data_IF_153415329245
#
_entry.id   IF_153415329245
#
_cell.length_a   1.000
_cell.length_b   1.000
_cell.length_c   1.000
_cell.angle_alpha   90.00
_cell.angle_beta   90.00
_cell.angle_gamma   90.00
#
_symmetry.space_group_name_H-M   'P 1'
#
loop_
_entity.id
_entity.type
_entity.pdbx_description
1 polymer ?
#
# COMPACT_ATOMS: atom_id res chain seq x y z
N UNK A 1 12.66 -16.20 -14.29
CA UNK A 1 11.16 -15.53 -14.59
C UNK A 1 11.70 -13.98 -13.38
N UNK A 2 11.43 -12.73 -14.18
CA UNK A 2 11.07 -11.93 -13.99
C UNK A 2 9.74 -11.99 -13.11
N UNK A 3 9.90 -11.78 -11.73
CA UNK A 3 8.81 -11.15 -10.92
C UNK A 3 7.89 -10.11 -11.52
N UNK A 4 6.97 -10.00 -11.55
CA UNK A 4 5.94 -9.10 -11.93
C UNK A 4 5.97 -8.42 -10.79
N UNK A 5 6.19 -6.74 -10.80
CA UNK A 5 5.76 -5.66 -9.78
C UNK A 5 4.13 -5.45 -9.69
N UNK A 6 3.71 -5.29 -8.41
CA UNK A 6 2.40 -5.10 -7.95
C UNK A 6 2.08 -4.27 -7.49
N UNK A 7 1.12 -3.51 -7.55
CA UNK A 7 0.78 -1.91 -6.73
C UNK A 7 -0.48 -2.71 -5.60
N UNK A 8 -0.17 -2.37 -4.41
CA UNK A 8 -0.97 -2.11 -3.23
C UNK A 8 -1.91 -0.46 -3.02
N UNK A 9 -2.67 -0.75 -2.30
CA UNK A 9 -3.39 0.30 -1.41
C UNK A 9 -3.08 -0.04 -0.30
N UNK A 10 -2.82 1.52 0.60
CA UNK A 10 -2.52 1.48 1.93
C UNK A 10 -3.80 1.43 2.64
N UNK A 11 -4.03 1.35 4.16
CA UNK A 11 -5.17 1.87 4.66
C UNK A 11 -5.92 2.79 4.15
N UNK A 12 -6.59 3.59 4.79
CA UNK A 12 -7.21 4.69 4.46
C UNK A 12 -7.20 5.67 6.04
N UNK A 13 -5.82 6.83 5.21
CA UNK A 13 -5.31 7.65 6.62
C UNK A 13 -5.99 8.13 7.21
N UNK A 14 -7.79 8.44 6.89
CA UNK A 14 -8.38 9.98 7.72
C UNK A 14 -9.64 9.16 7.15
N UNK A 15 -10.52 9.72 8.37
CA UNK A 15 -12.17 9.71 8.32
C UNK A 15 -13.04 9.93 7.33
N UNK A 16 -13.42 9.28 6.71
CA UNK A 16 -13.76 9.54 5.53
C UNK A 16 -15.23 9.15 5.81
N UNK A 17 -16.25 9.41 4.84
CA UNK A 17 -17.72 9.13 5.07
C UNK A 17 -18.05 7.43 4.72
N UNK A 18 -19.28 6.73 5.75
CA UNK A 18 -19.50 5.47 5.08
C UNK A 18 -19.96 4.89 4.12
N UNK A 19 -20.21 6.13 3.39
CA UNK A 19 -20.42 5.75 1.93
C UNK A 19 -19.26 6.13 0.58
N UNK A 20 -18.25 6.91 1.17
CA UNK A 20 -16.86 7.25 0.82
C UNK A 20 -16.28 6.01 0.80
N UNK A 21 -15.88 5.66 1.66
CA UNK A 21 -15.39 4.37 2.26
C UNK A 21 -16.27 2.90 1.40
N UNK A 22 -17.07 2.69 1.32
CA UNK A 22 -18.42 1.92 0.25
C UNK A 22 -17.36 1.82 -1.17
N UNK A 23 -17.99 3.38 -1.71
CA UNK A 23 -17.69 3.39 -2.80
C UNK A 23 -15.93 3.57 -3.98
N UNK A 24 -15.17 3.61 -2.76
CA UNK A 24 -13.67 3.38 -2.86
C UNK A 24 -13.23 2.01 -3.28
N UNK A 25 -14.13 1.06 -1.79
CA UNK A 25 -13.85 -0.12 -2.03
C UNK A 25 -14.36 -1.56 -2.85
N UNK A 26 -15.34 -0.69 -3.35
CA UNK A 26 -16.35 -1.35 -4.67
C UNK A 26 -15.69 -0.73 -5.96
N UNK A 27 -15.01 0.09 -6.02
CA UNK A 27 -14.02 0.55 -7.24
C UNK A 27 -12.86 -0.25 -6.99
N UNK A 28 -11.97 -0.49 -5.98
CA UNK A 28 -10.88 -0.89 -5.91
C UNK A 28 -11.22 -2.62 -6.59
N UNK A 29 -11.87 -3.09 -5.76
CA UNK A 29 -12.56 -4.54 -6.35
C UNK A 29 -12.73 -4.30 -7.74
N UNK A 30 -13.31 -3.72 -8.51
CA UNK A 30 -12.94 -3.47 -9.73
C UNK A 30 -11.86 -3.53 -10.34
N UNK A 31 -11.24 -2.44 -9.49
CA UNK A 31 -9.80 -1.96 -10.29
C UNK A 31 -8.84 -3.12 -10.95
N UNK A 32 -7.57 -2.98 -11.24
CA UNK A 32 -6.47 -3.84 -11.73
C UNK A 32 -5.12 -3.81 -10.34
N UNK A 33 -5.75 -2.94 -9.16
CA UNK A 33 -4.98 -3.14 -8.72
C UNK A 33 -4.74 -4.25 -7.41
N UNK A 34 -3.50 -5.09 -6.93
CA UNK A 34 -3.17 -6.59 -6.79
C UNK A 34 -3.28 -6.93 -5.58
N UNK A 35 -3.12 -5.93 -4.59
CA UNK A 35 -3.26 -5.61 -2.99
C UNK A 35 -4.13 -4.88 -2.55
N UNK A 36 -4.68 -4.92 -1.75
CA UNK A 36 -5.51 -3.53 -0.47
C UNK A 36 -4.91 -4.15 1.45
N UNK A 37 -4.44 -3.23 1.95
CA UNK A 37 -4.40 -2.85 3.34
C UNK A 37 -5.38 -2.48 3.92
N UNK A 38 -6.55 -3.50 4.68
CA UNK A 38 -7.44 -3.03 5.69
C UNK A 38 -6.97 -3.02 7.01
N UNK A 39 -6.72 -1.59 7.42
CA UNK A 39 -6.37 -1.23 8.89
C UNK A 39 -7.52 -0.72 9.50
N UNK A 40 -7.12 -0.28 10.87
CA UNK A 40 -8.06 1.04 11.62
C UNK A 40 -7.90 2.29 10.92
N UNK A 41 -8.78 2.72 10.71
CA UNK A 41 -8.83 4.15 10.07
C UNK A 41 -8.64 4.95 11.24
N UNK A 42 -7.51 6.01 10.87
CA UNK A 42 -7.29 7.17 12.10
C UNK A 42 -8.42 8.29 12.02
N UNK A 43 -9.55 7.52 13.15
CA UNK A 43 -10.51 8.34 13.21
C UNK A 43 -10.46 8.70 14.67
N UNK A 44 -10.69 10.44 15.18
CA UNK A 44 -10.42 10.99 16.60
C UNK A 44 -11.97 11.04 17.23
N UNK A 45 -12.90 10.53 16.77
CA UNK A 45 -14.37 10.09 17.46
C UNK A 45 -15.21 9.33 16.79
N UNK A 46 -14.71 7.91 17.38
CA UNK A 46 -15.23 6.62 16.90
C UNK A 46 -14.74 6.13 15.44
N UNK A 47 -13.99 5.10 15.37
CA UNK A 47 -14.54 4.19 13.84
C UNK A 47 -15.42 4.00 13.17
N UNK A 48 -15.69 5.30 12.09
CA UNK A 48 -16.88 4.79 11.43
C UNK A 48 -17.00 3.37 10.60
N UNK A 49 -15.71 2.77 10.54
CA UNK A 49 -16.50 1.11 10.22
C UNK A 49 -15.79 0.26 11.19
N UNK A 50 -16.80 -0.46 11.74
CA UNK A 50 -16.41 -1.44 13.23
C UNK A 50 -15.14 -2.71 12.65
N UNK A 51 -15.13 -2.92 13.76
CA UNK A 51 -13.74 -4.38 13.06
C UNK A 51 -14.40 -5.57 12.49
N UNK A 52 -15.74 -5.50 12.67
CA UNK A 52 -16.83 -6.72 11.87
C UNK A 52 -16.95 -6.37 10.41
N UNK A 53 -17.28 -5.02 9.81
CA UNK A 53 -17.29 -4.34 8.59
C UNK A 53 -15.94 -4.74 8.28
N UNK A 54 -14.89 -4.08 8.41
CA UNK A 54 -13.69 -4.38 8.36
C UNK A 54 -13.49 -5.78 7.82
N UNK A 55 -13.37 -6.29 8.33
CA UNK A 55 -13.82 -8.24 7.82
C UNK A 55 -14.57 -8.79 7.13
N UNK A 56 -15.59 -8.09 6.65
CA UNK A 56 -16.50 -7.88 5.77
C UNK A 56 -15.91 -7.64 3.92
N UNK A 57 -15.56 -6.45 4.37
CA UNK A 57 -14.69 -5.64 2.90
C UNK A 57 -13.52 -6.25 3.04
N UNK A 58 -12.40 -6.79 3.87
CA UNK A 58 -11.42 -7.65 3.17
C UNK A 58 -12.01 -9.42 2.73
N UNK A 59 -13.06 -10.06 3.17
CA UNK A 59 -13.91 -11.13 2.51
C UNK A 59 -14.27 -10.86 1.12
N UNK A 60 -15.16 -9.91 0.55
CA UNK A 60 -15.46 -8.83 -0.15
C UNK A 60 -14.01 -9.17 -0.93
N UNK A 61 -13.12 -7.61 -1.03
CA UNK A 61 -11.99 -7.90 -1.59
C UNK A 61 -10.91 -9.05 -2.22
N UNK A 62 -11.56 -10.20 -1.34
CA UNK A 62 -10.01 -11.29 -1.27
C UNK A 62 -11.03 -11.98 -2.29
N UNK A 63 -12.33 -12.24 -1.97
CA UNK A 63 -13.97 -12.78 -3.35
C UNK A 63 -13.49 -12.26 -4.79
N UNK A 64 -13.19 -10.51 -4.95
CA UNK A 64 -12.50 -10.22 -6.13
C UNK A 64 -11.07 -10.15 -6.40
N UNK A 65 -10.81 -11.01 -5.93
CA UNK A 65 -8.95 -11.62 -6.00
C UNK A 65 -7.91 -11.11 -5.99
N UNK A 66 -8.54 -10.04 -4.84
CA UNK A 66 -7.58 -9.32 -3.85
C UNK A 66 -6.48 -9.63 -3.50
N UNK A 67 -5.28 -9.83 -3.32
CA UNK A 67 -4.32 -9.95 -2.03
C UNK A 67 -4.93 -9.09 -0.45
N UNK A 68 -5.64 -9.36 -0.05
CA UNK A 68 -5.52 -8.71 1.03
C UNK A 68 -4.90 -9.29 2.49
N UNK A 69 -4.34 -7.51 2.65
CA UNK A 69 -3.69 -8.07 4.46
C UNK A 69 -4.23 -6.81 5.69
N UNK A 70 -4.45 -7.15 6.77
CA UNK A 70 -4.75 -6.37 7.64
C UNK A 70 -3.77 -5.86 8.45
N UNK A 71 -3.88 -4.28 8.57
CA UNK A 71 -3.23 -3.58 9.13
C UNK A 71 -3.43 -3.17 10.55
N UNK A 72 -2.68 -3.70 11.83
CA UNK A 72 -3.09 -3.85 12.91
C UNK A 72 -1.89 -2.67 13.60
N UNK A 73 -2.93 -1.86 14.54
CA UNK A 73 -1.85 -1.12 15.72
C UNK A 73 -2.54 -1.49 16.86
N UNK A 74 -1.77 -1.64 17.89
CA UNK A 74 -2.33 -1.75 19.51
C UNK A 74 -1.94 -0.89 20.23
N UNK A 75 -1.69 0.63 20.31
CA UNK A 75 -1.43 2.19 20.05
C UNK A 75 -2.91 3.05 20.98
N UNK A 76 -3.83 2.29 19.44
CA UNK A 76 -5.05 2.34 19.27
C UNK A 76 -5.65 1.75 20.35
N UNK A 77 -6.44 1.85 21.60
CA UNK A 77 -7.14 1.21 22.54
C UNK A 77 -8.08 0.08 22.50
N UNK A 78 -8.63 0.09 21.42
CA UNK A 78 -9.64 -0.94 20.39
C UNK A 78 -9.70 -2.14 21.13
N UNK A 79 -8.22 -2.81 21.43
CA UNK A 79 -8.17 -4.36 21.69
C UNK A 79 -7.07 -4.60 22.92
N UNK A 80 -7.57 -5.57 24.12
CA UNK A 80 -6.84 -6.15 25.08
C UNK A 80 -5.92 -7.00 24.24
N UNK A 81 -5.00 -7.43 24.62
CA UNK A 81 -3.76 -8.36 24.19
C UNK A 81 -4.34 -9.99 24.16
N UNK A 82 -5.38 -10.76 24.17
CA UNK A 82 -5.99 -12.31 23.83
C UNK A 82 -6.21 -11.39 22.96
N UNK A 83 -7.68 -11.04 22.74
CA UNK A 83 -8.90 -10.59 22.22
C UNK A 83 -8.33 -9.98 20.05
N UNK A 84 -7.00 -9.06 20.69
CA UNK A 84 -6.03 -8.68 19.43
C UNK A 84 -5.46 -10.34 18.91
N UNK A 85 -4.99 -11.19 19.44
CA UNK A 85 -4.36 -12.41 19.14
C UNK A 85 -5.32 -13.11 18.39
N UNK A 86 -6.21 -13.48 19.36
CA UNK A 86 -7.61 -14.01 18.62
C UNK A 86 -8.12 -13.46 17.12
N UNK A 87 -8.59 -11.88 17.28
CA UNK A 87 -8.82 -11.87 16.21
C UNK A 87 -7.79 -11.97 15.02
N UNK A 88 -6.74 -12.06 15.18
CA UNK A 88 -5.59 -12.54 13.72
C UNK A 88 -5.64 -13.83 13.54
N UNK A 89 -5.87 -14.45 14.67
CA UNK A 89 -5.91 -16.16 14.29
C UNK A 89 -7.09 -16.50 13.21
N UNK A 90 -8.48 -15.31 13.39
CA UNK A 90 -9.50 -16.00 13.57
C UNK A 90 -9.77 -15.67 12.23
N UNK A 91 -9.29 -14.07 11.93
CA UNK A 91 -9.73 -13.58 10.67
C UNK A 91 -9.12 -14.54 9.37
N UNK A 92 -8.22 -15.31 9.09
CA UNK A 92 -7.81 -15.84 8.02
C UNK A 92 -6.75 -14.96 6.89
N UNK A 93 -6.51 -13.34 7.22
CA UNK A 93 -5.76 -13.21 6.43
C UNK A 93 -4.05 -12.53 6.88
N UNK A 94 -3.52 -12.35 6.13
CA UNK A 94 -2.14 -12.14 6.48
C UNK A 94 -2.21 -10.69 7.41
N UNK A 95 -1.00 -10.28 8.20
CA UNK A 95 -1.39 -9.09 9.05
C UNK A 95 -0.03 -8.26 8.84
N UNK A 96 -0.27 -6.78 8.85
CA UNK A 96 0.72 -5.81 8.58
C UNK A 96 0.79 -5.63 10.30
N UNK A 97 2.15 -5.95 10.17
CA UNK A 97 2.64 -4.87 11.92
C UNK A 97 2.84 -3.12 11.74
N UNK A 98 1.59 -3.07 12.37
CA UNK A 98 1.23 -0.82 12.15
C UNK A 98 2.09 -0.47 13.30
N UNK A 99 2.82 -1.01 14.13
CA UNK A 99 2.79 -0.25 15.26
C UNK A 99 4.28 -1.57 15.91
N UNK A 100 5.03 -0.98 16.67
CA UNK A 100 6.41 -1.76 17.82
C UNK A 100 5.47 -3.19 18.49
N UNK A 101 4.31 -2.36 19.17
CA UNK A 101 3.59 -3.45 20.03
C UNK A 101 2.66 -4.49 19.14
N UNK A 102 2.60 -4.49 17.76
CA UNK A 102 1.37 -5.66 17.34
C UNK A 102 3.03 -6.49 16.49
N UNK A 103 3.84 -5.45 16.18
CA UNK A 103 5.41 -6.54 15.52
C UNK A 103 5.40 -7.35 16.99
N UNK A 104 5.75 -6.92 17.96
CA UNK A 104 6.10 -7.77 19.42
C UNK A 104 4.97 -8.77 19.74
N UNK A 105 3.83 -8.88 19.25
CA UNK A 105 2.37 -10.05 19.09
C UNK A 105 2.73 -11.24 18.00
N UNK A 106 3.75 -10.47 16.40
CA UNK A 106 3.98 -11.35 15.53
C UNK A 106 5.16 -12.12 15.34
N UNK A 107 5.99 -11.28 15.71
CA UNK A 107 7.43 -11.61 15.88
C UNK A 107 7.79 -13.06 16.54
N UNK A 108 8.18 -14.01 15.95
CA UNK A 108 8.36 -15.26 16.03
C UNK A 108 7.48 -16.43 16.18
N UNK A 109 6.25 -16.01 16.26
CA UNK A 109 4.83 -16.47 16.44
C UNK A 109 4.00 -16.50 15.25
N UNK A 110 4.10 -15.91 14.40
CA UNK A 110 3.26 -16.07 12.86
C UNK A 110 4.52 -15.10 11.72
N UNK A 111 3.88 -15.40 10.13
CA UNK A 111 4.21 -14.34 9.08
C UNK A 111 3.58 -13.09 9.06
N UNK A 112 4.43 -12.23 8.97
CA UNK A 112 4.06 -10.57 8.74
C UNK A 112 4.84 -9.90 7.64
N UNK A 113 3.65 -8.73 7.50
CA UNK A 113 4.29 -7.88 6.61
C UNK A 113 4.75 -7.09 7.81
N UNK A 114 5.69 -6.22 7.63
CA UNK A 114 6.53 -5.17 8.88
C UNK A 114 6.31 -3.71 7.45
N UNK A 115 5.02 -2.92 8.63
CA UNK A 115 4.69 -1.89 8.30
C UNK A 115 5.39 -0.92 8.11
N UNK A 116 5.37 0.26 7.82
CA UNK A 116 6.52 1.38 7.60
C UNK A 116 6.51 2.41 8.82
N UNK A 117 5.54 1.73 9.67
CA UNK A 117 6.26 2.75 11.13
C UNK A 117 6.68 1.45 12.02
N UNK A 118 7.46 0.64 11.48
CA UNK A 118 7.94 -0.42 12.13
C UNK A 118 9.69 0.45 11.60
N UNK A 119 10.84 0.37 12.69
CA UNK A 119 11.42 0.98 12.37
C UNK A 119 12.98 -0.14 11.45
N UNK A 120 13.56 0.66 10.32
CA UNK A 120 14.21 -0.42 9.64
C UNK A 120 15.30 0.38 9.15
N UNK A 121 16.30 0.84 9.91
CA UNK A 121 17.63 1.53 9.39
C UNK A 121 18.91 1.12 8.74
N UNK A 122 18.73 -0.14 8.37
CA UNK A 122 19.89 -1.08 7.88
C UNK A 122 19.77 -2.41 7.76
N UNK A 123 20.60 -3.18 6.81
CA UNK A 123 20.69 -4.51 6.67
C UNK A 123 20.35 -5.97 7.52
N UNK A 124 21.63 -4.80 9.15
CA UNK A 124 21.26 -6.44 9.94
C UNK A 124 19.61 -6.16 10.75
N UNK A 125 18.42 -4.74 10.93
CA UNK A 125 18.08 -4.27 11.01
C UNK A 125 16.68 -5.61 10.42
N UNK A 126 16.73 -5.11 9.26
CA UNK A 126 16.10 -6.30 8.16
C UNK A 126 16.18 -7.52 8.06
N UNK A 127 17.70 -8.08 8.43
CA UNK A 127 17.80 -10.04 8.72
C UNK A 127 17.14 -10.00 9.79
N UNK A 128 16.77 -9.17 10.66
CA UNK A 128 16.41 -9.57 12.10
C UNK A 128 14.65 -9.64 11.75
N UNK A 129 14.37 -8.77 11.50
CA UNK A 129 12.66 -8.36 11.03
C UNK A 129 12.26 -9.81 10.00
N UNK A 130 13.18 -10.34 8.91
CA UNK A 130 12.62 -11.29 8.42
C UNK A 130 13.19 -12.89 9.33
N UNK A 131 13.99 -12.81 10.14
CA UNK A 131 14.38 -13.99 11.34
C UNK A 131 13.20 -13.97 11.78
N UNK A 132 12.19 -12.99 12.59
CA UNK A 132 11.34 -12.80 13.32
C UNK A 132 10.26 -13.35 12.57
N UNK A 133 10.20 -13.14 10.95
CA UNK A 133 9.35 -13.95 10.19
C UNK A 133 8.59 -13.02 9.29
N UNK A 134 8.76 -11.63 9.16
CA UNK A 134 8.56 -10.55 7.91
C UNK A 134 8.86 -11.34 6.43
N UNK A 135 8.14 -11.47 6.20
CA UNK A 135 7.61 -11.95 4.84
C UNK A 135 7.57 -10.75 3.64
N UNK A 136 7.59 -9.49 4.13
CA UNK A 136 7.15 -8.11 3.34
C UNK A 136 7.87 -7.10 4.38
N UNK A 137 8.85 -6.21 3.74
CA UNK A 137 8.90 -4.96 4.19
C UNK A 137 8.29 -3.71 3.20
N UNK A 138 7.40 -3.25 4.55
CA UNK A 138 7.14 -1.78 3.46
C UNK A 138 7.97 -0.61 4.37
N UNK A 139 8.40 -0.01 3.16
CA UNK A 139 9.55 1.19 3.57
C UNK A 139 9.97 2.38 3.66
N UNK A 140 10.16 2.84 4.61
CA UNK A 140 9.80 4.28 5.25
C UNK A 140 11.16 5.05 4.22
N UNK A 141 10.72 5.29 3.55
CA UNK A 141 11.91 6.25 2.68
C UNK A 141 10.72 7.09 2.29
N UNK A 142 10.96 8.62 2.66
CA UNK A 142 10.64 10.00 2.20
C UNK A 142 10.96 10.48 0.88
N UNK A 143 12.34 10.18 0.71
CA UNK A 143 12.55 10.68 -0.44
C UNK A 143 13.37 9.77 -1.10
N UNK A 144 13.62 9.75 -2.53
CA UNK A 144 14.13 9.18 -3.36
C UNK A 144 16.03 8.37 -3.02
N UNK A 145 16.53 9.48 -2.40
CA UNK A 145 17.89 9.34 -1.56
C UNK A 145 17.80 7.81 -0.79
N UNK A 146 16.66 8.16 0.34
CA UNK A 146 16.55 7.33 1.49
C UNK A 146 16.36 6.25 0.56
N UNK A 147 15.39 5.83 0.01
CA UNK A 147 14.50 4.52 -0.88
C UNK A 147 15.99 4.47 -1.71
N UNK A 148 16.81 4.65 -2.21
CA UNK A 148 18.00 3.84 -3.17
C UNK A 148 19.05 3.69 -2.09
N UNK A 149 19.06 3.92 -1.07
CA UNK A 149 19.84 3.76 0.14
C UNK A 149 19.47 2.35 1.22
N UNK A 150 18.20 2.73 1.29
CA UNK A 150 17.22 1.28 2.01
C UNK A 150 17.50 0.21 1.00
N UNK A 151 17.06 0.54 -0.06
CA UNK A 151 17.56 -1.02 -1.65
C UNK A 151 19.14 -1.31 -1.09
N UNK A 152 19.75 -0.30 -1.33
CA UNK A 152 21.53 -1.15 -1.05
C UNK A 152 21.79 -1.92 0.17
N UNK A 153 21.11 -1.90 1.43
CA UNK A 153 20.82 -2.15 2.34
C UNK A 153 19.40 -3.38 2.56
N UNK A 154 18.78 -3.92 2.47
CA UNK A 154 17.96 -4.76 1.48
C UNK A 154 18.39 -5.16 0.43
N UNK A 155 19.33 -5.37 0.11
CA UNK A 155 19.53 -6.38 -1.29
C UNK A 155 19.90 -7.92 -1.09
N UNK A 156 19.14 -8.62 -1.27
CA UNK A 156 19.09 -10.06 -0.87
C UNK A 156 18.75 -10.94 0.66
N UNK A 157 17.99 -9.48 0.99
CA UNK A 157 17.25 -9.83 1.90
C UNK A 157 15.75 -11.13 1.49
N UNK A 158 15.54 -12.29 2.03
CA UNK A 158 14.43 -12.81 2.07
C UNK A 158 13.22 -12.56 2.25
N UNK A 159 12.85 -11.73 1.49
CA UNK A 159 11.45 -10.82 1.66
C UNK A 159 10.68 -9.97 0.49
N UNK A 160 9.36 -9.77 0.79
CA UNK A 160 9.03 -8.61 -0.61
C UNK A 160 9.38 -7.60 -0.23
N UNK A 161 9.96 -6.24 -0.96
CA UNK A 161 10.31 -5.21 -1.02
C UNK A 161 8.78 -3.87 -0.99
N UNK A 162 8.11 -3.66 -0.79
CA UNK A 162 7.29 -2.67 -0.79
C UNK A 162 7.04 -1.12 -0.69
N UNK A 163 7.51 -0.11 -1.75
CA UNK A 163 7.64 1.62 -1.67
C UNK A 163 6.73 1.93 -1.51
N UNK A 164 6.16 2.96 -0.78
CA UNK A 164 5.42 4.20 -0.57
C UNK A 164 5.97 4.89 -1.78
N UNK A 165 4.06 4.83 -2.36
CA UNK A 165 4.53 5.77 -3.36
C UNK A 165 3.51 6.85 -3.10
N UNK A 166 3.91 8.14 -2.87
CA UNK A 166 3.25 9.36 -2.29
C UNK A 166 3.09 10.11 -3.82
N UNK A 167 1.34 10.26 -3.56
CA UNK A 167 0.59 11.54 -4.40
C UNK A 167 1.23 12.50 -4.40
N UNK A 168 1.30 13.65 -5.81
CA UNK A 168 2.11 15.36 -5.61
C UNK A 168 1.67 16.03 -4.81
N UNK A 169 2.30 16.41 -3.27
CA UNK A 169 1.46 17.11 -2.57
C UNK A 169 2.35 18.46 -2.83
N UNK A 170 2.16 19.35 -2.03
CA UNK A 170 2.64 20.59 -1.84
C UNK A 170 2.70 20.73 -0.21
N UNK A 171 4.27 20.71 0.19
CA UNK A 171 5.22 20.99 1.02
C UNK A 171 5.92 21.78 0.59
N UNK A 172 5.56 22.95 2.16
CA UNK A 172 6.65 24.06 1.75
C UNK A 172 8.07 23.88 1.93
N UNK A 173 8.68 24.70 1.57
CA UNK A 173 10.27 24.25 1.51
C UNK A 173 11.01 24.16 3.12
N UNK A 174 10.29 24.95 4.11
CA UNK A 174 10.22 24.76 5.47
C UNK A 174 9.95 23.02 6.00
N UNK A 175 9.10 23.00 5.60
CA UNK A 175 8.46 21.04 5.88
C UNK A 175 8.82 20.34 5.28
N UNK A 176 9.85 20.25 4.66
CA UNK A 176 10.95 19.22 3.82
C UNK A 176 11.80 18.85 5.31
N UNK A 177 11.94 17.79 5.49
CA UNK A 177 13.06 17.22 6.90
C UNK A 177 14.22 16.73 5.74
N UNK A 178 14.31 17.28 4.52
CA UNK A 178 15.41 16.59 3.68
C UNK A 178 15.83 18.12 3.65
N UNK A 179 16.22 18.93 3.78
CA UNK A 179 16.28 20.36 2.87
C UNK A 179 17.36 20.70 1.79
N UNK A 180 17.97 19.58 1.70
CA UNK A 180 19.41 18.98 0.61
C UNK A 180 18.62 17.94 0.04
N UNK A 181 17.94 18.05 -1.07
CA UNK A 181 17.74 16.19 -1.63
C UNK A 181 18.62 16.06 -2.90
N UNK A 182 19.67 15.51 -2.30
CA UNK A 182 20.33 15.21 -3.98
C UNK A 182 21.35 13.29 -2.75
N UNK A 183 21.36 12.59 -4.20
CA UNK A 183 21.97 11.51 -3.80
C UNK A 183 22.56 11.19 -5.17
N UNK A 184 24.22 10.75 -5.15
CA UNK A 184 25.23 10.28 -5.90
C UNK A 184 25.12 11.73 -6.77
N UNK A 185 24.95 12.93 -6.67
CA UNK A 185 25.25 14.29 -7.41
C UNK A 185 23.74 14.69 -8.22
N UNK A 186 23.23 13.61 -8.44
CA UNK A 186 21.40 13.81 -9.00
C UNK A 186 20.39 14.38 -7.93
N UNK A 187 19.55 15.59 -8.51
CA UNK A 187 18.57 15.83 -7.43
C UNK A 187 17.01 15.01 -7.76
N UNK A 188 16.89 14.16 -6.25
CA UNK A 188 16.00 13.03 -6.43
C UNK A 188 15.07 13.69 -6.01
N UNK A 189 14.38 14.67 -6.02
CA UNK A 189 13.27 15.36 -5.91
C UNK A 189 12.42 14.97 -7.26
N UNK A 190 13.12 14.28 -7.88
CA UNK A 190 12.41 13.83 -9.91
C UNK A 190 11.72 12.23 -9.88
N UNK A 191 11.77 11.92 -8.37
CA UNK A 191 11.12 10.17 -8.26
C UNK A 191 10.15 10.44 -7.20
N UNK A 192 9.36 9.07 -7.70
CA UNK A 192 7.52 9.25 -7.25
C UNK A 192 7.01 9.13 -5.82
N UNK A 193 7.58 9.99 -5.22
CA UNK A 193 6.83 10.60 -4.20
C UNK A 193 7.45 11.84 -3.14
N UNK A 194 8.16 12.32 -3.45
CA UNK A 194 9.21 13.55 -3.05
C UNK A 194 8.09 14.58 -3.62
N UNK A 195 7.68 15.79 -3.18
CA UNK A 195 6.81 17.14 -3.61
C UNK A 195 7.04 18.21 -3.69
N UNK A 196 8.74 18.14 -3.43
CA UNK A 196 9.51 19.31 -4.08
C UNK A 196 9.30 20.09 -4.76
N UNK A 197 8.86 18.57 -6.23
CA UNK A 197 8.38 19.39 -7.55
C UNK A 197 6.95 20.08 -7.61
N UNK A 198 6.90 20.92 -6.73
CA UNK A 198 5.70 22.03 -6.25
C UNK A 198 6.81 23.12 -6.69
N UNK A 199 7.88 23.21 -7.02
CA UNK A 199 8.59 24.48 -7.66
C UNK A 199 8.55 24.42 -9.33
N UNK A 200 7.59 25.17 -10.14
CA UNK A 200 6.78 25.22 -11.30
C UNK A 200 8.04 24.96 -12.36
N UNK A 201 9.51 24.26 -12.25
CA UNK A 201 10.08 24.07 -13.03
C UNK A 201 10.82 22.81 -13.51
N UNK A 202 9.96 22.01 -12.44
CA UNK A 202 10.24 20.45 -12.93
C UNK A 202 9.03 19.66 -13.10
N UNK A 203 8.95 19.08 -14.33
CA UNK A 203 8.02 18.32 -14.91
C UNK A 203 7.49 17.30 -14.21
N UNK A 204 6.53 16.83 -15.41
CA UNK A 204 6.01 15.40 -14.57
C UNK A 204 6.91 14.04 -14.43
N UNK A 205 6.76 13.10 -13.10
CA UNK A 205 8.06 12.31 -12.93
C UNK A 205 7.90 11.10 -14.15
N UNK A 206 8.91 10.86 -14.83
CA UNK A 206 9.48 9.45 -15.17
C UNK A 206 8.82 8.61 -14.95
N UNK A 207 7.36 7.97 -14.63
CA UNK A 207 7.15 6.54 -14.15
C UNK A 207 8.05 5.66 -14.94
N UNK A 208 7.78 5.39 -16.33
CA UNK A 208 8.57 3.78 -16.75
C UNK A 208 10.22 3.81 -16.37
N UNK A 209 11.02 4.85 -16.27
CA UNK A 209 12.24 5.15 -15.83
C UNK A 209 12.49 4.76 -14.63
N UNK A 210 11.67 5.10 -13.47
CA UNK A 210 11.61 5.12 -12.69
C UNK A 210 11.06 3.69 -12.20
N UNK A 211 10.22 3.13 -12.87
CA UNK A 211 9.66 1.64 -12.38
C UNK A 211 10.51 0.60 -12.56
N UNK A 212 11.61 1.00 -13.59
CA UNK A 212 12.76 0.50 -14.60
C UNK A 212 13.73 0.04 -13.09
N UNK A 213 14.13 1.48 -13.05
CA UNK A 213 15.06 1.25 -12.11
C UNK A 213 14.95 0.75 -10.13
N UNK A 214 13.54 1.02 -10.11
CA UNK A 214 13.29 0.26 -8.80
C UNK A 214 12.82 -0.99 -9.02
N UNK A 215 12.53 -1.93 -9.97
CA UNK A 215 12.94 -3.21 -9.84
C UNK A 215 14.02 -3.78 -10.45
N UNK A 216 15.23 -3.22 -10.73
CA UNK A 216 16.72 -3.58 -10.71
C UNK A 216 17.28 -3.13 -9.03
N UNK A 217 16.63 -2.04 -8.56
CA UNK A 217 16.81 -2.36 -6.89
C UNK A 217 16.40 -2.99 -5.97
N UNK A 218 15.24 -4.45 -6.31
CA UNK A 218 14.80 -4.70 -6.02
C UNK A 218 12.98 -4.50 -5.03
N UNK A 219 12.61 -3.67 -5.80
CA UNK A 219 11.15 -3.34 -5.42
C UNK A 219 10.53 -4.20 -5.99
N UNK A 220 9.52 -5.03 -5.24
CA UNK A 220 8.40 -5.64 -5.78
C UNK A 220 7.02 -4.79 -5.67
N UNK A 221 6.77 -4.25 -5.34
CA UNK A 221 5.60 -4.10 -4.73
C UNK A 221 5.22 -2.01 -4.68
N UNK A 222 4.19 -1.27 -4.99
CA UNK A 222 4.37 0.01 -5.32
C UNK A 222 3.14 0.23 -4.47
N UNK A 223 3.03 0.93 -3.15
CA UNK A 223 2.28 1.44 -2.44
C UNK A 223 1.60 2.69 -2.60
N UNK A 224 0.32 2.67 -2.85
CA UNK A 224 -0.57 3.94 -2.99
C UNK A 224 -1.08 4.26 -1.78
N UNK A 225 -1.14 5.20 -1.17
CA UNK A 225 -1.23 5.58 -0.05
C UNK A 225 -2.99 6.53 -0.17
N UNK A 226 -4.20 6.25 -0.29
CA UNK A 226 -4.96 6.90 -0.67
C UNK A 226 -5.37 8.06 0.42
N UNK A 227 -5.44 9.28 -0.28
CA UNK A 227 -5.63 10.80 1.15
C UNK A 227 -7.02 11.31 0.35
N UNK A 228 -7.64 11.10 -0.41
CA UNK A 228 -8.88 11.31 -0.60
C UNK A 228 -9.48 10.12 -1.75
N UNK A 229 -10.93 10.23 -1.36
CA UNK A 229 -12.16 8.75 -2.01
C UNK A 229 -11.58 8.86 -3.87
N UNK A 230 -11.53 10.10 -4.51
CA UNK A 230 -10.91 9.85 -5.85
C UNK A 230 -9.12 9.15 -6.30
N UNK A 231 -8.24 8.82 -5.30
CA UNK A 231 -7.17 8.59 -6.11
C UNK A 231 -6.85 7.37 -6.02
N UNK A 232 -7.82 6.59 -6.52
CA UNK A 232 -7.62 5.18 -6.94
C UNK A 232 -7.32 5.35 -7.96
N UNK A 233 -7.36 6.28 -8.79
CA UNK A 233 -7.02 6.48 -10.83
C UNK A 233 -5.20 6.13 -10.13
N UNK A 234 -4.71 6.62 -9.20
CA UNK A 234 -3.01 6.35 -9.57
C UNK A 234 -2.90 5.15 -9.02
N UNK A 235 -3.45 4.35 -8.36
CA UNK A 235 -2.92 2.78 -8.22
C UNK A 235 -3.64 2.23 -9.84
N UNK A 236 -4.21 2.63 -10.32
CA UNK A 236 -5.22 2.11 -11.97
C UNK A 236 -3.88 2.11 -12.51
N UNK A 237 -3.34 3.67 -12.71
CA UNK A 237 -2.51 3.82 -13.43
C UNK A 237 -1.52 3.26 -13.34
N UNK A 238 -0.84 2.86 -12.47
CA UNK A 238 0.35 2.32 -12.00
C UNK A 238 0.52 0.98 -12.08
N UNK A 239 -0.94 0.35 -12.26
CA UNK A 239 -1.29 -1.27 -12.39
C UNK A 239 -0.76 -1.40 -13.59
N UNK A 240 -1.55 -0.79 -14.49
CA UNK A 240 -1.99 -0.19 -15.93
C UNK A 240 0.02 -0.88 -16.18
N UNK A 241 0.56 0.84 -15.91
CA UNK A 241 2.43 0.89 -16.01
C UNK A 241 2.67 -0.53 -16.00
N UNK A 242 3.23 -1.19 -14.70
CA UNK A 242 3.61 -2.41 -14.36
C UNK A 242 3.67 -3.67 -14.81
N UNK A 243 2.42 -3.35 -16.06
CA UNK A 243 1.61 -4.74 -16.46
C UNK A 243 1.79 -4.41 -18.22
N UNK A 244 2.01 -3.72 -18.60
CA UNK A 244 2.53 -2.83 -20.09
C UNK A 244 3.79 -3.37 -20.28
N UNK A 245 4.61 -3.63 -19.30
CA UNK A 245 6.01 -4.48 -20.27
C UNK A 245 5.79 -6.18 -20.16
N UNK A 246 4.79 -6.61 -19.86
CA UNK A 246 4.39 -7.86 -20.47
C UNK A 246 3.83 -8.12 -22.19
N UNK A 247 3.27 -6.86 -22.42
CA UNK A 247 2.70 -6.38 -23.59
C UNK A 247 3.58 -6.35 -24.84
N UNK A 248 5.03 -5.89 -24.83
CA UNK A 248 6.24 -6.38 -25.75
C UNK A 248 6.31 -7.31 -26.14
N UNK A 249 5.71 -8.72 -25.57
CA UNK A 249 5.55 -9.94 -25.88
C UNK A 249 4.16 -10.88 -26.33
N UNK A 250 3.31 -10.24 -26.69
CA UNK A 250 2.09 -10.43 -27.04
C UNK A 250 0.93 -9.61 -27.65
N UNK A 251 0.85 -9.54 -29.21
CA UNK A 251 0.02 -9.01 -29.81
C UNK A 251 -1.42 -9.03 -28.87
N UNK A 252 -2.09 -7.99 -28.60
CA UNK A 252 -3.41 -8.32 -28.40
C UNK A 252 -4.50 -8.56 -29.48
N UNK A 253 -5.98 -8.94 -29.71
CA UNK A 253 -6.75 -8.97 -31.03
C UNK A 253 -7.27 -8.08 -31.15
N UNK A 254 -6.98 -7.26 -32.39
CA UNK A 254 -7.51 -6.23 -32.52
C UNK A 254 -8.70 -6.10 -32.65
N UNK A 255 -10.07 -5.72 -31.75
CA UNK A 255 -11.41 -5.38 -32.99
C UNK A 255 -12.17 -6.50 -32.07
N UNK A 256 -13.28 -5.95 -31.26
CA UNK A 256 -14.16 -6.44 -30.55
C UNK A 256 -15.30 -5.57 -29.89
N UNK A 257 -16.79 -5.46 -30.53
CA UNK A 257 -17.56 -4.35 -29.71
C UNK A 257 -18.52 -4.98 -29.46
N UNK A 258 -19.62 -4.54 -29.09
CA UNK A 258 -21.04 -4.96 -28.16
C UNK A 258 -20.90 -5.79 -27.07
N UNK A 259 -21.98 -5.37 -25.71
CA UNK A 259 -22.75 -4.49 -25.71
C UNK A 259 -22.55 -4.25 -24.37
N UNK A 260 -23.25 -3.04 -24.24
CA UNK A 260 -24.01 -2.41 -22.66
C UNK A 260 -25.23 -3.51 -21.43
N UNK A 261 -24.67 -3.89 -20.30
CA UNK A 261 -25.21 -4.14 -19.47
C UNK A 261 -25.65 -3.55 -18.47
N UNK A 262 -26.86 -2.93 -18.04
CA UNK A 262 -27.17 -2.10 -16.85
C UNK A 262 -27.61 -3.06 -15.61
N UNK A 263 -26.73 -3.49 -15.05
CA UNK A 263 -27.27 -4.55 -13.94
C UNK A 263 -27.57 -3.79 -12.61
N UNK A 264 -29.11 -3.95 -12.22
CA UNK A 264 -29.96 -3.08 -11.71
C UNK A 264 -30.15 -3.77 -10.07
N UNK A 265 -29.57 -3.56 -9.06
CA UNK A 265 -30.27 -3.75 -7.78
C UNK A 265 -30.99 -5.05 -7.36
N UNK A 266 -30.04 -5.60 -5.85
CA UNK A 266 -30.75 -6.97 -5.26
C UNK A 266 -30.22 -6.66 -4.09
N UNK A 267 -30.50 -5.50 -3.67
CA UNK A 267 -30.30 -5.14 -1.96
C UNK A 267 -31.78 -4.63 -1.01
N UNK A 268 -32.71 -5.23 -1.04
CA UNK A 268 -33.86 -5.45 -0.54
C UNK A 268 -33.82 -5.75 1.23
N UNK A 269 -33.05 -5.44 1.80
CA UNK A 269 -33.04 -5.61 3.75
C UNK A 269 -34.30 -4.66 4.67
N UNK A 270 -34.75 -5.36 5.41
CA UNK A 270 -36.15 -5.74 5.90
C UNK A 270 -35.96 -4.55 7.39
N UNK A 271 -36.80 -3.45 7.12
CA UNK A 271 -36.87 -2.26 8.19
C UNK A 271 -37.79 -3.25 9.05
N UNK A 272 -37.60 -3.45 10.22
CA UNK A 272 -38.20 -3.86 11.42
C UNK A 272 -37.93 -2.50 12.48
N UNK A 273 -39.30 -2.02 13.10
CA UNK A 273 -39.00 -1.17 14.17
C UNK A 273 -38.66 -1.88 15.72
#
# INVERSE_FOLDING_TARGET
MQTLMKVSIAPLPACWSRDAVTNFYDAVALSSVDIVYIGNVLCSSRPVVQRRERLAIARELASSGKEVVLSVRRSSEEVAADSATKWIRESGFRIEAGDANSLALLAGNASFVAGPEIPCDGASTLRRLVEWGATRWVMNAVCAGDAMQALKHARGAACEIELPVLHRRQVSDSQCPIVNCVHGGESICRLMGCDHAGRAQLGPPDWPSGIDRLRVGGVSILRVVPRTPREINLAQMLSELVRVEIGAGRQLPVGGRATGGVMRSALSWSRKK
#
